data_IF_582724784803
#
_entry.id   IF_582724784803
#
_cell.length_a   1.000
_cell.length_b   1.000
_cell.length_c   1.000
_cell.angle_alpha   90.00
_cell.angle_beta   90.00
_cell.angle_gamma   90.00
#
_symmetry.space_group_name_H-M   'P 1'
#
loop_
_entity.id
_entity.type
_entity.pdbx_description
1 polymer ?
#
# COMPACT_ATOMS: atom_id res chain seq x y z
N UNK A 1 -10.32 50.11 -48.22
CA UNK A 1 -11.46 49.37 -47.33
C UNK A 1 -12.15 47.65 -48.01
N UNK A 2 -11.83 46.73 -47.01
CA UNK A 2 -12.97 45.61 -46.91
C UNK A 2 -12.00 44.72 -45.96
N UNK A 3 -12.59 44.51 -44.78
CA UNK A 3 -12.26 43.48 -44.24
C UNK A 3 -12.83 41.92 -45.05
N UNK A 4 -12.13 40.62 -44.55
CA UNK A 4 -13.34 39.46 -44.06
C UNK A 4 -12.09 38.55 -43.58
N UNK A 5 -11.47 38.15 -42.89
CA UNK A 5 -12.05 36.88 -42.28
C UNK A 5 -12.38 35.42 -42.57
N UNK A 6 -10.82 34.74 -42.57
CA UNK A 6 -10.86 33.19 -42.41
C UNK A 6 -10.05 32.85 -41.24
N UNK A 7 -10.30 32.87 -40.20
CA UNK A 7 -9.43 32.13 -38.93
C UNK A 7 -9.68 30.62 -39.44
N UNK A 8 -9.29 29.96 -39.77
CA UNK A 8 -9.41 28.50 -40.47
C UNK A 8 -8.07 27.63 -40.52
N UNK A 9 -7.44 27.01 -39.30
CA UNK A 9 -6.36 26.20 -39.06
C UNK A 9 -6.17 26.05 -37.41
N UNK A 10 -6.52 26.99 -36.74
CA UNK A 10 -6.36 26.50 -35.78
C UNK A 10 -7.46 25.76 -34.76
N UNK A 11 -7.71 24.47 -35.16
CA UNK A 11 -8.43 23.49 -34.43
C UNK A 11 -7.95 22.07 -34.59
N UNK A 12 -6.90 21.50 -35.02
CA UNK A 12 -7.00 20.04 -34.47
C UNK A 12 -5.81 19.43 -33.89
N UNK A 13 -5.90 19.79 -32.81
CA UNK A 13 -4.61 18.88 -31.80
C UNK A 13 -5.17 19.16 -30.44
N UNK A 14 -6.91 19.06 -29.88
CA UNK A 14 -7.41 19.36 -28.78
C UNK A 14 -7.65 17.18 -28.67
N UNK A 15 -6.98 17.20 -27.86
CA UNK A 15 -7.66 15.65 -26.91
C UNK A 15 -7.04 14.71 -27.39
N UNK A 16 -5.78 13.84 -27.26
CA UNK A 16 -5.16 12.93 -26.98
C UNK A 16 -5.01 13.11 -25.11
N UNK A 17 -5.65 13.28 -24.42
CA UNK A 17 -5.30 12.36 -23.09
C UNK A 17 -5.41 11.02 -23.50
N UNK A 18 -4.48 10.41 -23.67
CA UNK A 18 -4.52 8.96 -23.43
C UNK A 18 -4.71 8.43 -21.89
N UNK A 19 -5.97 8.21 -21.61
CA UNK A 19 -7.06 7.60 -20.90
C UNK A 19 -5.96 6.42 -20.93
N UNK A 20 -4.62 6.07 -20.25
CA UNK A 20 -4.31 4.80 -19.93
C UNK A 20 -4.55 4.63 -18.88
N UNK A 21 -6.34 4.24 -18.99
CA UNK A 21 -6.78 3.58 -18.22
C UNK A 21 -6.32 1.85 -18.15
N UNK A 22 -5.49 1.50 -17.22
CA UNK A 22 -5.38 0.20 -17.53
C UNK A 22 -6.54 -0.82 -17.91
N UNK A 23 -7.14 -0.89 -18.73
CA UNK A 23 -7.88 -2.33 -18.51
C UNK A 23 -7.56 -3.04 -18.09
N UNK A 24 -7.72 -3.71 -16.93
CA UNK A 24 -7.83 -5.13 -16.65
C UNK A 24 -8.60 -5.75 -17.13
N UNK A 25 -8.02 -6.85 -18.14
CA UNK A 25 -8.28 -7.73 -18.81
C UNK A 25 -9.15 -8.66 -17.72
N UNK A 26 -11.03 -8.65 -17.54
CA UNK A 26 -11.19 -9.44 -16.92
C UNK A 26 -11.16 -10.75 -17.12
N UNK A 27 -10.47 -11.78 -16.85
CA UNK A 27 -10.88 -13.23 -17.30
C UNK A 27 -10.45 -13.70 -16.38
N UNK A 28 -12.09 -14.18 -15.71
CA UNK A 28 -12.35 -15.30 -14.18
C UNK A 28 -11.65 -14.58 -12.90
N UNK A 29 -12.30 -13.99 -12.37
CA UNK A 29 -12.67 -14.02 -10.82
C UNK A 29 -11.62 -12.93 -9.71
N UNK A 30 -11.15 -11.92 -9.77
CA UNK A 30 -10.57 -11.21 -8.80
C UNK A 30 -11.42 -9.84 -9.05
N UNK A 31 -12.34 -10.18 -8.05
CA UNK A 31 -12.74 -8.36 -7.43
C UNK A 31 -12.20 -7.53 -6.78
N UNK A 32 -11.30 -6.59 -7.25
CA UNK A 32 -10.81 -5.77 -6.69
C UNK A 32 -11.60 -4.69 -5.89
N UNK A 33 -12.89 -4.98 -6.22
CA UNK A 33 -13.64 -4.05 -5.33
C UNK A 33 -14.03 -3.92 -3.88
N UNK A 34 -14.60 -5.50 -4.01
CA UNK A 34 -13.88 -6.09 -2.82
C UNK A 34 -12.79 -5.93 -1.48
N UNK A 35 -11.57 -5.99 -2.54
CA UNK A 35 -10.44 -5.67 -1.20
C UNK A 35 -10.69 -4.21 -1.34
N UNK A 36 -10.77 -3.15 -1.97
CA UNK A 36 -11.10 -1.76 -1.42
C UNK A 36 -12.27 -1.04 -0.49
N UNK A 37 -12.96 -2.35 -0.36
CA UNK A 37 -13.92 -1.96 0.63
C UNK A 37 -12.96 -2.68 2.00
N UNK A 38 -12.21 -3.50 1.57
CA UNK A 38 -11.25 -3.77 3.24
C UNK A 38 -9.97 -2.04 3.99
N UNK A 39 -9.98 -2.71 5.49
CA UNK A 39 -8.67 -1.77 5.93
C UNK A 39 -8.00 -1.86 4.65
N UNK A 40 -7.44 -0.10 4.63
CA UNK A 40 -6.46 0.17 4.08
C UNK A 40 -4.99 0.56 4.90
N UNK A 41 -3.75 -0.07 4.35
CA UNK A 41 -2.57 0.39 5.02
C UNK A 41 -1.52 0.69 3.96
N UNK A 42 -0.29 1.03 4.98
CA UNK A 42 0.90 1.72 4.02
C UNK A 42 1.81 0.64 4.59
N UNK A 43 2.74 0.13 4.00
CA UNK A 43 3.80 -0.22 4.56
C UNK A 43 5.25 0.75 4.49
N UNK A 44 5.17 0.87 5.82
CA UNK A 44 5.78 1.58 6.58
C UNK A 44 7.57 1.29 6.29
N UNK A 45 7.74 -0.46 6.99
CA UNK A 45 8.66 -0.60 7.13
C UNK A 45 8.77 -2.28 6.59
N UNK A 46 10.09 -2.65 5.79
CA UNK A 46 10.41 -3.39 5.08
C UNK A 46 11.48 -3.84 5.10
N UNK A 47 12.33 -4.99 5.67
CA UNK A 47 13.92 -4.90 5.47
C UNK A 47 13.72 -6.46 4.56
N UNK A 48 14.83 -6.78 3.99
CA UNK A 48 15.08 -8.04 3.36
C UNK A 48 16.25 -8.84 4.07
N UNK A 49 16.07 -9.39 5.38
CA UNK A 49 16.78 -9.83 6.20
C UNK A 49 15.46 -10.33 7.41
N UNK A 50 14.41 -9.63 7.66
CA UNK A 50 13.34 -9.96 8.58
C UNK A 50 12.20 -10.56 7.57
N UNK A 51 11.72 -11.64 8.14
CA UNK A 51 10.44 -11.49 7.56
C UNK A 51 9.33 -11.24 8.16
N UNK A 52 9.63 -10.21 9.16
CA UNK A 52 8.12 -9.71 9.22
C UNK A 52 8.19 -8.07 8.51
N UNK A 53 7.25 -7.18 8.38
CA UNK A 53 7.21 -5.90 7.99
C UNK A 53 5.83 -5.22 8.92
N UNK A 54 5.78 -3.93 9.17
CA UNK A 54 5.16 -3.26 9.78
C UNK A 54 3.95 -2.35 8.27
N UNK A 55 2.92 -2.55 8.85
CA UNK A 55 1.47 -1.97 8.26
C UNK A 55 1.38 -0.42 9.07
N UNK A 56 0.86 0.41 8.42
CA UNK A 56 0.39 1.77 9.47
C UNK A 56 -0.67 1.56 8.76
N UNK A 57 -1.93 1.46 9.41
CA UNK A 57 -3.37 1.81 9.20
C UNK A 57 -4.07 2.91 10.31
N UNK A 58 -5.13 2.79 9.50
CA UNK A 58 -6.04 3.95 10.41
C UNK A 58 -6.14 4.29 11.80
N UNK A 59 -5.81 3.00 12.53
CA UNK A 59 -5.82 2.31 13.92
C UNK A 59 -4.48 2.40 14.52
N UNK A 60 -3.06 2.42 13.90
CA UNK A 60 -2.18 2.42 14.48
C UNK A 60 -1.23 1.69 13.35
N UNK A 61 -0.33 0.71 14.14
CA UNK A 61 0.71 -0.14 13.22
C UNK A 61 0.17 -1.63 13.95
N UNK A 62 0.38 -2.12 12.12
CA UNK A 62 0.60 -3.65 12.29
C UNK A 62 1.60 -4.53 12.10
N UNK A 63 1.75 -5.40 12.86
CA UNK A 63 3.60 -6.63 12.53
C UNK A 63 2.81 -7.18 11.70
N UNK A 64 3.24 -8.35 10.31
CA UNK A 64 3.03 -9.06 9.73
C UNK A 64 4.20 -9.61 9.02
N UNK A 65 4.23 -10.99 9.87
CA UNK A 65 4.89 -12.15 8.70
C UNK A 65 4.95 -12.57 7.61
N UNK A 66 5.77 -12.17 6.72
CA UNK A 66 5.60 -13.25 5.55
C UNK A 66 5.79 -14.35 5.59
N UNK A 67 4.97 -14.87 4.59
CA UNK A 67 5.06 -16.81 4.25
C UNK A 67 5.44 -16.86 2.99
N UNK A 68 6.05 -15.70 2.24
CA UNK A 68 6.68 -15.89 0.96
C UNK A 68 6.94 -14.57 0.63
N UNK A 69 6.16 -14.31 -0.37
CA UNK A 69 6.16 -12.98 -0.96
C UNK A 69 5.90 -11.31 0.15
N UNK A 70 6.72 -10.60 0.33
CA UNK A 70 6.82 -9.49 1.43
C UNK A 70 6.96 -8.33 0.73
N UNK A 71 6.00 -7.37 0.55
CA UNK A 71 5.63 -6.20 0.30
C UNK A 71 6.85 -5.15 0.34
N UNK A 72 7.15 -4.26 -0.34
CA UNK A 72 8.48 -3.49 -0.18
C UNK A 72 7.79 -2.16 0.77
N UNK A 73 8.57 -1.15 1.19
CA UNK A 73 8.03 -0.23 1.76
C UNK A 73 7.51 0.83 0.80
N UNK A 74 6.27 1.48 1.18
CA UNK A 74 5.47 2.82 0.90
C UNK A 74 4.53 2.19 -0.08
N UNK A 75 4.24 0.46 -0.06
CA UNK A 75 3.11 -0.21 -1.10
C UNK A 75 1.63 -0.54 -0.02
N UNK A 76 0.77 0.22 -1.03
CA UNK A 76 -0.76 0.59 -0.54
C UNK A 76 -1.07 -1.50 -0.42
N UNK A 77 -1.68 -1.38 1.17
CA UNK A 77 -2.34 -2.64 1.21
C UNK A 77 -3.44 -3.22 1.38
N UNK A 78 -4.10 -3.51 1.34
CA UNK A 78 -5.67 -4.14 1.89
C UNK A 78 -5.83 -5.13 2.62
N UNK A 79 -6.69 -5.31 3.41
CA UNK A 79 -6.83 -6.46 3.84
C UNK A 79 -7.77 -6.71 5.13
N UNK A 80 -7.66 -7.23 6.17
CA UNK A 80 -8.11 -7.49 7.61
C UNK A 80 -6.80 -6.83 8.17
N UNK A 81 -6.63 -5.81 9.18
CA UNK A 81 -5.36 -5.63 9.76
C UNK A 81 -5.66 -5.95 11.78
N UNK A 82 -6.87 -5.57 11.45
CA UNK A 82 -7.40 -5.64 12.67
C UNK A 82 -7.32 -6.86 13.62
N UNK A 83 -7.12 -8.28 12.76
CA UNK A 83 -7.41 -9.40 13.93
C UNK A 83 -5.83 -10.34 13.92
N UNK A 84 -5.79 -11.17 14.84
CA UNK A 84 -4.48 -12.30 14.49
C UNK A 84 -5.00 -13.35 13.70
N UNK A 85 -3.86 -13.24 13.24
CA UNK A 85 -3.64 -14.86 12.08
C UNK A 85 -3.05 -14.81 10.82
N UNK A 86 -3.18 -15.88 10.00
CA UNK A 86 -3.07 -15.66 8.95
C UNK A 86 -4.19 -15.75 7.73
N UNK A 87 -4.07 -14.72 6.65
CA UNK A 87 -4.75 -14.69 6.00
C UNK A 87 -4.17 -13.56 5.11
N UNK A 88 -5.00 -13.56 3.66
CA UNK A 88 -4.14 -13.16 2.54
C UNK A 88 -5.13 -11.49 2.13
N UNK A 89 -3.84 -10.92 1.67
CA UNK A 89 -3.90 -9.12 1.62
C UNK A 89 -3.94 -9.31 0.21
N UNK A 90 -4.39 -8.14 -0.55
CA UNK A 90 -4.35 -7.27 -1.42
C UNK A 90 -3.11 -6.19 -1.68
N UNK A 91 -2.07 -6.22 -2.45
CA UNK A 91 -1.38 -5.36 -2.57
C UNK A 91 -1.69 -4.33 -4.01
N UNK A 92 -2.12 -3.17 -3.71
CA UNK A 92 -3.13 -2.47 -4.59
C UNK A 92 -1.31 -2.00 -5.37
N UNK A 93 -0.40 -1.87 -4.98
CA UNK A 93 0.69 -1.35 -5.80
C UNK A 93 1.11 -2.15 -6.89
N UNK A 94 1.38 -3.20 -6.28
CA UNK A 94 1.75 -4.64 -7.59
C UNK A 94 1.06 -5.46 -7.99
N UNK A 95 -1.06 -5.31 -7.63
CA UNK A 95 -1.49 -5.45 -8.56
C UNK A 95 -2.02 -7.46 -7.94
N UNK A 96 -1.55 -8.13 -7.29
CA UNK A 96 -1.74 -9.57 -6.83
C UNK A 96 -2.16 -9.50 -5.37
N UNK A 97 -2.77 -10.63 -5.13
CA UNK A 97 -2.49 -11.46 -3.52
C UNK A 97 -1.72 -11.80 -2.97
N UNK A 98 -1.80 -11.99 -1.72
CA UNK A 98 -0.38 -12.58 -1.41
C UNK A 98 -0.56 -12.85 0.60
N UNK A 99 -0.16 -13.83 0.77
CA UNK A 99 -0.49 -14.63 2.43
C UNK A 99 0.31 -13.89 3.21
N UNK A 100 0.20 -13.54 4.48
CA UNK A 100 0.70 -13.39 5.72
C UNK A 100 0.27 -13.33 6.72
N UNK A 101 0.90 -13.68 7.83
CA UNK A 101 0.20 -13.77 9.40
C UNK A 101 0.23 -12.18 10.02
N UNK A 102 -0.69 -11.79 10.67
CA UNK A 102 -1.02 -10.59 11.53
C UNK A 102 -0.69 -10.97 13.07
N UNK A 103 0.51 -10.59 13.59
CA UNK A 103 0.88 -10.90 14.71
C UNK A 103 0.43 -9.80 15.89
N UNK A 104 0.50 -9.06 15.89
CA UNK A 104 0.33 -7.91 16.68
C UNK A 104 -0.26 -6.70 15.72
N UNK A 105 -1.15 -5.91 16.54
CA UNK A 105 -2.44 -5.48 15.86
C UNK A 105 -2.38 -3.91 16.23
N UNK A 106 -2.91 -2.70 15.96
CA UNK A 106 -3.22 -1.27 16.75
C UNK A 106 -2.45 -0.86 17.57
N UNK A 107 -1.11 -0.96 17.47
CA UNK A 107 0.14 -0.57 18.57
C UNK A 107 0.13 0.23 17.68
N UNK A 108 0.64 1.49 19.13
CA UNK A 108 1.35 2.54 19.41
C UNK A 108 2.57 1.98 18.28
N UNK A 109 3.53 3.74 17.97
CA UNK A 109 4.84 3.82 16.84
C UNK A 109 5.70 2.99 18.11
N UNK A 110 6.01 3.63 19.63
CA UNK A 110 6.62 2.81 19.80
C UNK A 110 6.67 0.87 20.46
N UNK A 111 5.15 0.68 20.57
CA UNK A 111 5.12 -0.93 20.57
C UNK A 111 5.53 -1.61 19.48
N UNK A 112 4.93 -0.83 18.18
CA UNK A 112 5.28 -1.79 16.67
C UNK A 112 7.01 -1.96 16.73
N UNK A 113 7.68 -0.87 17.36
CA UNK A 113 9.02 -0.80 17.53
C UNK A 113 9.80 -2.15 18.12
N UNK A 114 9.24 -2.11 19.33
CA UNK A 114 9.60 -2.71 20.56
C UNK A 114 9.27 -4.69 19.38
N UNK A 115 8.06 -4.71 19.35
CA UNK A 115 7.72 -5.89 18.75
C UNK A 115 8.37 -6.37 17.66
N UNK A 116 8.68 -6.03 17.00
CA UNK A 116 9.26 -5.60 15.40
C UNK A 116 11.01 -6.24 15.70
N UNK A 117 11.71 -5.17 17.16
CA UNK A 117 12.86 -5.53 17.76
C UNK A 117 12.37 -7.18 18.23
N UNK A 118 11.55 -7.23 19.06
CA UNK A 118 11.24 -9.02 19.40
C UNK A 118 11.70 -9.99 18.02
N UNK A 119 10.59 -9.89 16.92
CA UNK A 119 10.84 -10.44 16.18
C UNK A 119 11.96 -10.72 15.06
N UNK A 120 12.66 -9.65 15.53
CA UNK A 120 14.01 -9.25 14.07
C UNK A 120 14.53 -8.30 15.29
N UNK A 121 15.62 -9.14 16.07
CA UNK A 121 16.57 -8.15 16.59
C UNK A 121 17.60 -7.72 15.77
N UNK A 122 17.88 -6.43 15.92
CA UNK A 122 19.04 -5.85 15.69
C UNK A 122 20.41 -6.76 16.33
N UNK A 123 21.28 -7.02 15.58
CA UNK A 123 22.80 -7.00 16.09
C UNK A 123 23.59 -5.59 16.01
N UNK A 124 23.66 -5.10 17.03
CA UNK A 124 24.42 -3.93 17.29
C UNK A 124 24.07 -2.91 18.09
N UNK A 125 25.10 -2.71 19.06
CA UNK A 125 24.59 -1.17 20.02
C UNK A 125 23.99 -0.21 19.40
N UNK A 126 22.84 -0.09 20.35
CA UNK A 126 22.44 1.64 19.77
C UNK A 126 21.47 1.42 18.69
N UNK A 127 21.54 0.88 18.10
CA UNK A 127 20.75 0.10 16.13
C UNK A 127 19.40 0.96 16.65
N UNK A 128 18.73 1.76 15.52
CA UNK A 128 17.02 1.74 16.56
C UNK A 128 16.19 1.65 14.80
N UNK A 129 15.66 1.67 14.40
CA UNK A 129 14.41 1.11 13.28
C UNK A 129 13.87 2.39 13.12
N UNK A 130 13.78 3.71 12.43
CA UNK A 130 13.06 4.41 11.97
C UNK A 130 11.97 4.08 10.78
N UNK A 131 10.60 4.04 11.36
CA UNK A 131 9.28 3.96 10.04
C UNK A 131 9.21 4.57 9.35
N UNK A 132 9.03 4.67 7.63
CA UNK A 132 8.98 5.73 6.95
C UNK A 132 7.54 6.04 7.61
N UNK A 133 7.40 7.42 7.37
CA UNK A 133 5.86 8.01 7.51
C UNK A 133 5.11 7.30 6.13
N UNK A 134 3.73 7.12 6.90
CA UNK A 134 3.09 6.78 5.49
C UNK A 134 2.42 7.92 4.77
N UNK A 135 2.33 8.03 2.96
CA UNK A 135 2.06 8.96 2.35
C UNK A 135 0.66 8.91 2.65
N UNK A 136 -0.20 7.81 3.17
CA UNK A 136 -1.70 7.80 2.82
C UNK A 136 -2.04 9.09 4.24
N UNK A 137 -3.09 9.29 3.85
CA UNK A 137 -3.96 10.34 4.48
C UNK A 137 -5.10 9.58 4.78
N UNK A 138 -5.26 8.42 6.48
CA UNK A 138 -5.96 7.61 6.92
C UNK A 138 -7.21 9.10 7.35
N UNK A 139 -8.59 9.40 6.19
CA UNK A 139 -9.39 10.14 7.16
C UNK A 139 -10.04 9.64 8.24
N UNK A 140 -10.46 10.63 9.30
CA UNK A 140 -11.00 9.93 10.35
C UNK A 140 -12.73 10.42 9.96
N UNK A 141 -13.38 9.14 9.51
CA UNK A 141 -14.58 9.00 9.40
C UNK A 141 -15.82 9.37 10.81
#
# INVERSE_FOLDING_TARGET
MKKIFTLSIVSLAVFVFSSCSRDYYYDGGFDESYWLSKEAGEVVYSDSYCNYYVVETYYGYTIIRSTGYKPYEGSLVYGNFSNLGTREFYNRSSGFLFTGAVTDYWLSYTDAQYALDYYCPLYGKGVTREFKKATIQFEKK
#
